data_IF_517779323851
#
_entry.id   IF_517779323851
#
_cell.length_a   1.000
_cell.length_b   1.000
_cell.length_c   1.000
_cell.angle_alpha   90.00
_cell.angle_beta   90.00
_cell.angle_gamma   90.00
#
_symmetry.space_group_name_H-M   'P 1'
#
loop_
_entity.id
_entity.type
_entity.pdbx_description
1 polymer ?
#
# COMPACT_ATOMS: atom_id res chain seq x y z
N UNK A 1 -8.31 1.73 14.23
CA UNK A 1 -6.92 0.83 14.62
C UNK A 1 -6.05 0.44 13.29
N UNK A 2 -4.80 0.15 13.14
CA UNK A 2 -3.89 0.27 12.04
C UNK A 2 -4.09 -1.54 11.99
N UNK A 3 -4.38 -2.15 10.74
CA UNK A 3 -4.57 -3.06 10.66
C UNK A 3 -3.43 -3.71 9.73
N UNK A 4 -3.42 -2.66 8.56
CA UNK A 4 -1.80 -3.47 7.71
C UNK A 4 -1.08 -2.43 7.55
N UNK A 5 -0.05 -2.53 6.96
CA UNK A 5 1.15 -1.83 6.44
C UNK A 5 2.46 -2.48 5.59
N UNK A 6 2.56 -1.70 4.51
CA UNK A 6 3.42 -1.93 3.66
C UNK A 6 4.55 -0.71 4.05
N UNK A 7 5.62 -0.59 3.98
CA UNK A 7 6.38 0.50 4.39
C UNK A 7 7.45 0.93 3.49
N UNK A 8 7.74 1.61 2.77
CA UNK A 8 8.62 2.24 2.41
C UNK A 8 8.82 1.70 0.69
N UNK A 9 7.74 1.24 0.35
CA UNK A 9 7.34 0.85 -0.84
C UNK A 9 7.87 2.04 -2.38
N UNK A 10 8.16 1.70 -3.33
CA UNK A 10 8.58 2.43 -4.43
C UNK A 10 7.46 2.71 -5.20
N UNK A 11 6.96 3.73 -5.76
CA UNK A 11 5.90 4.01 -6.84
C UNK A 11 6.81 3.11 -8.35
N UNK A 12 6.03 2.06 -9.01
CA UNK A 12 6.05 1.57 -10.18
C UNK A 12 6.17 2.31 -11.03
N UNK A 13 4.79 3.02 -11.04
CA UNK A 13 4.02 3.71 -12.03
C UNK A 13 3.15 4.39 -11.63
N UNK A 14 2.30 5.56 -13.12
CA UNK A 14 1.39 6.68 -12.74
C UNK A 14 0.56 6.26 -13.77
N UNK A 15 -0.84 6.25 -13.77
CA UNK A 15 -1.62 6.09 -15.02
C UNK A 15 -2.77 6.96 -14.64
N UNK A 16 -2.89 7.84 -15.03
CA UNK A 16 -3.51 9.22 -15.08
C UNK A 16 -5.08 8.99 -15.59
N UNK A 17 -4.97 8.04 -16.50
CA UNK A 17 -6.26 7.77 -17.22
C UNK A 17 -6.99 6.15 -16.39
N UNK A 18 -6.02 6.02 -16.21
CA UNK A 18 -6.97 4.57 -14.86
C UNK A 18 -8.10 5.11 -14.37
N UNK A 19 -8.75 4.19 -14.01
CA UNK A 19 -9.90 4.42 -12.96
C UNK A 19 -8.78 4.34 -11.57
N UNK A 20 -9.58 5.39 -10.63
CA UNK A 20 -9.06 5.64 -9.21
C UNK A 20 -8.80 4.61 -8.60
N UNK A 21 -7.07 3.85 -8.10
CA UNK A 21 -6.68 2.77 -7.34
C UNK A 21 -5.28 2.83 -7.14
N UNK A 22 -5.06 2.16 -6.32
CA UNK A 22 -3.84 1.68 -6.48
C UNK A 22 -3.66 -0.02 -6.81
N UNK A 23 -2.71 -0.39 -7.48
CA UNK A 23 -2.14 -1.45 -8.37
C UNK A 23 -0.97 -2.21 -7.05
N UNK A 24 -1.17 -3.47 -6.53
CA UNK A 24 0.19 -3.56 -5.59
C UNK A 24 0.11 -4.97 -5.75
N UNK A 25 0.76 -5.69 -6.32
CA UNK A 25 1.71 -6.96 -6.06
C UNK A 25 0.86 -7.37 -5.08
N UNK A 26 0.14 -8.94 -5.46
CA UNK A 26 -0.84 -9.48 -4.64
C UNK A 26 0.11 -10.62 -3.61
N UNK A 27 1.43 -11.10 -4.00
CA UNK A 27 2.03 -11.57 -2.80
C UNK A 27 2.04 -10.62 -1.50
N UNK A 28 2.10 -9.35 -1.61
CA UNK A 28 2.84 -8.45 -0.89
C UNK A 28 1.03 -8.06 0.21
N UNK A 29 -0.13 -8.18 -1.04
CA UNK A 29 -1.24 -7.91 -0.08
C UNK A 29 -1.43 -9.11 0.12
N UNK A 30 -1.25 -10.33 -0.24
CA UNK A 30 -1.86 -11.68 0.92
C UNK A 30 -0.65 -11.33 2.38
N UNK A 31 0.81 -11.00 2.20
CA UNK A 31 1.33 -11.04 3.47
C UNK A 31 0.86 -10.47 4.45
N UNK A 32 0.39 -9.44 4.06
CA UNK A 32 -0.01 -7.84 5.49
C UNK A 32 -1.22 -8.01 5.53
N UNK A 33 -2.48 -8.90 4.95
CA UNK A 33 -3.70 -9.16 4.82
C UNK A 33 -4.58 -8.04 4.05
N UNK A 34 -4.44 -7.61 3.37
CA UNK A 34 -5.03 -6.31 2.55
C UNK A 34 -5.92 -7.02 1.28
N UNK A 35 -6.95 -7.24 1.43
CA UNK A 35 -8.42 -7.36 0.09
C UNK A 35 -8.00 -6.54 -0.60
N UNK A 36 -8.16 -7.00 -1.66
CA UNK A 36 -8.82 -6.41 -3.53
C UNK A 36 -9.98 -5.58 -2.95
N UNK A 37 -10.19 -4.25 -3.45
CA UNK A 37 -11.25 -3.46 -2.80
C UNK A 37 -11.21 -2.48 -1.41
N UNK A 38 -10.27 -3.14 -0.97
CA UNK A 38 -10.08 -2.77 0.40
C UNK A 38 -9.93 -0.71 0.22
N UNK A 39 -10.42 -0.39 1.33
CA UNK A 39 -9.82 0.87 1.27
C UNK A 39 -8.21 1.10 1.97
N UNK A 40 -7.59 1.89 1.34
CA UNK A 40 -5.80 2.48 1.81
C UNK A 40 -5.85 3.94 1.96
N UNK A 41 -5.03 4.34 3.01
CA UNK A 41 -4.44 5.60 3.04
C UNK A 41 -3.11 5.04 2.38
N UNK A 42 -2.82 6.32 1.80
CA UNK A 42 -1.24 6.03 0.90
C UNK A 42 -0.74 7.50 1.92
N UNK A 43 0.55 7.29 2.30
CA UNK A 43 1.46 8.71 2.64
C UNK A 43 3.05 8.42 1.77
N UNK A 44 2.65 9.68 0.95
CA UNK A 44 3.89 10.10 0.37
C UNK A 44 5.06 10.48 0.78
N UNK A 45 6.32 9.48 1.35
CA UNK A 45 7.55 9.88 1.95
C UNK A 45 7.84 11.08 1.88
N UNK A 46 8.47 10.82 0.51
CA UNK A 46 9.13 11.95 0.03
C UNK A 46 8.60 13.43 -0.29
N UNK A 47 7.33 13.21 -0.08
CA UNK A 47 6.37 14.76 -0.69
C UNK A 47 5.43 14.85 1.01
N UNK A 48 5.06 14.43 1.78
CA UNK A 48 4.51 14.37 2.86
C UNK A 48 2.90 14.71 2.10
N UNK A 49 2.32 13.99 1.26
CA UNK A 49 1.20 14.22 0.87
C UNK A 49 0.61 13.28 1.00
N UNK A 50 -1.04 13.36 1.41
CA UNK A 50 -1.74 11.94 1.68
C UNK A 50 -2.96 11.94 1.07
N UNK A 51 -3.36 10.85 0.97
CA UNK A 51 -4.63 10.59 0.26
C UNK A 51 -5.25 9.23 0.00
N UNK A 52 -6.56 8.73 0.14
CA UNK A 52 -7.00 7.97 0.54
C UNK A 52 -7.58 7.00 -0.70
N UNK A 53 -7.43 5.80 -1.49
CA UNK A 53 -7.82 5.30 -2.40
C UNK A 53 -8.37 3.61 -2.09
N UNK A 54 -8.28 2.97 -3.20
CA UNK A 54 -8.86 1.68 -2.64
C UNK A 54 -7.29 0.27 -3.56
N UNK A 55 -7.61 -0.45 -3.63
CA UNK A 55 -6.36 -1.68 -3.74
C UNK A 55 -6.87 -2.55 -4.84
N UNK A 56 -6.16 -3.10 -6.13
CA UNK A 56 -6.46 -3.63 -6.22
C UNK A 56 -5.27 -4.79 -7.00
N UNK A 57 -5.34 -6.05 -7.22
CA UNK A 57 -4.31 -6.97 -7.45
C UNK A 57 -3.08 -6.66 -8.47
N UNK A 58 -2.10 -6.23 -8.83
CA UNK A 58 -1.26 -6.39 -9.83
C UNK A 58 -0.55 -8.30 -9.43
N UNK A 59 0.25 -8.40 -10.98
CA UNK A 59 1.08 -9.60 -11.13
C UNK A 59 1.67 -10.01 -9.98
N UNK A 60 1.37 -11.12 -9.16
CA UNK A 60 2.13 -11.51 -8.18
C UNK A 60 3.73 -12.02 -8.51
N UNK A 61 4.59 -11.47 -7.55
CA UNK A 61 5.85 -11.49 -7.58
C UNK A 61 6.63 -10.02 -8.26
N UNK A 62 5.73 -9.47 -8.83
CA UNK A 62 5.75 -8.50 -10.11
C UNK A 62 6.62 -6.55 -9.08
N UNK A 63 6.48 -6.69 -8.06
CA UNK A 63 6.82 -5.41 -7.41
C UNK A 63 6.31 -4.37 -7.64
N UNK A 64 5.00 -4.65 -8.16
CA UNK A 64 4.06 -3.33 -8.90
C UNK A 64 3.20 -2.58 -7.97
N UNK A 65 3.53 -1.19 -7.50
CA UNK A 65 3.03 -0.41 -6.86
C UNK A 65 2.37 1.10 -7.74
N UNK A 66 1.52 1.18 -8.58
CA UNK A 66 0.85 2.08 -9.31
C UNK A 66 -0.33 2.58 -9.09
N UNK A 67 -0.07 3.73 -9.12
CA UNK A 67 -1.18 4.97 -8.61
C UNK A 67 -1.67 5.44 -9.98
N UNK A 68 -2.97 5.12 -9.99
CA UNK A 68 -3.99 5.01 -11.24
C UNK A 68 -5.18 6.16 -10.21
N UNK A 69 -5.44 6.89 -11.83
CA UNK A 69 -6.24 7.59 -12.00
C UNK A 69 -6.40 9.29 -11.41
N UNK A 70 -6.73 10.10 -10.94
CA UNK A 70 -6.96 11.26 -10.44
C UNK A 70 -5.24 11.22 -9.32
N UNK A 71 -5.18 10.42 -8.27
CA UNK A 71 -4.23 10.16 -7.68
C UNK A 71 -3.29 10.37 -7.92
N UNK A 72 -2.62 9.77 -9.50
CA UNK A 72 -1.50 9.86 -9.80
C UNK A 72 -0.73 11.08 -10.28
N UNK A 73 -1.61 12.09 -9.84
CA UNK A 73 -1.04 13.52 -9.76
C UNK A 73 0.07 13.71 -8.50
N UNK A 74 -0.45 12.85 -7.31
CA UNK A 74 0.39 12.91 -6.17
C UNK A 74 1.36 12.27 -5.80
N UNK A 75 1.88 11.65 -6.63
CA UNK A 75 2.97 10.74 -6.46
C UNK A 75 3.67 10.46 -7.71
N UNK A 76 4.75 10.62 -7.86
CA UNK A 76 6.04 10.58 -9.01
C UNK A 76 6.19 8.88 -8.71
N UNK A 77 6.95 8.50 -9.96
CA UNK A 77 7.71 7.49 -10.33
C UNK A 77 8.87 7.08 -9.03
N UNK A 78 9.19 5.94 -8.39
CA UNK A 78 10.45 5.94 -7.57
C UNK A 78 9.88 7.00 -6.02
N UNK A 79 9.31 7.77 -5.68
CA UNK A 79 8.44 7.95 -4.36
C UNK A 79 8.19 6.83 -3.44
N UNK A 80 8.76 6.88 -2.17
CA UNK A 80 9.08 6.21 -1.18
C UNK A 80 7.44 6.58 -0.91
N UNK A 81 6.80 5.36 -0.55
CA UNK A 81 4.92 5.42 0.02
C UNK A 81 4.86 4.60 1.06
N UNK A 82 4.01 5.05 2.04
CA UNK A 82 3.54 4.09 3.38
C UNK A 82 2.35 3.81 2.62
N UNK A 83 1.70 2.07 2.62
CA UNK A 83 0.59 1.76 2.30
C UNK A 83 -0.49 1.41 3.73
N UNK A 84 -1.68 2.18 4.35
CA UNK A 84 -2.07 1.52 5.26
C UNK A 84 -3.06 1.50 5.47
N UNK A 85 -3.79 0.73 5.88
CA UNK A 85 -4.63 -0.08 6.12
C UNK A 85 -5.31 -0.07 7.28
N UNK A 86 -6.70 0.56 7.82
CA UNK A 86 -7.30 0.16 9.34
C UNK A 86 -8.40 -0.83 9.36
N UNK A 87 -8.78 -0.89 10.77
CA UNK A 87 -10.01 -1.48 11.20
C UNK A 87 -10.60 -1.46 12.19
N UNK A 88 -11.91 -1.88 12.58
CA UNK A 88 -12.57 -1.75 13.74
C UNK A 88 -12.18 -3.48 14.41
N UNK A 89 -10.89 -2.92 15.59
CA UNK A 89 -10.85 -4.09 16.39
C UNK A 89 -11.40 -3.94 17.39
N UNK A 90 -12.16 -5.14 18.39
CA UNK A 90 -12.58 -5.20 19.73
C UNK A 90 -11.26 -5.60 20.70
N UNK A 91 -10.40 -4.15 21.38
CA UNK A 91 -9.54 -4.33 22.15
C UNK A 91 -9.98 -5.40 23.59
N UNK A 92 -11.00 -5.39 23.60
CA UNK A 92 -11.24 -6.29 25.12
C UNK A 92 -11.24 -7.55 24.98
N UNK A 93 -11.67 -7.88 23.49
CA UNK A 93 -11.62 -9.62 22.74
C UNK A 93 -10.34 -9.76 22.34
N UNK A 94 -9.54 -8.82 22.06
CA UNK A 94 -8.22 -9.18 20.90
C UNK A 94 -7.32 -8.64 21.60
N UNK A 95 -6.12 -9.21 21.28
CA UNK A 95 -4.54 -8.91 21.02
C UNK A 95 -3.97 -8.24 19.81
N UNK A 96 -4.49 -7.27 19.19
CA UNK A 96 -4.25 -7.20 17.94
C UNK A 96 -2.77 -6.47 17.56
N UNK A 97 -1.66 -7.25 16.63
CA UNK A 97 -1.02 -6.69 16.36
C UNK A 97 -0.80 -6.68 14.87
N UNK A 98 -0.59 -5.41 14.11
CA UNK A 98 -1.00 -4.99 13.42
C UNK A 98 -0.02 -6.00 12.23
N UNK A 99 -0.18 -6.76 11.11
CA UNK A 99 0.59 -6.94 10.10
C UNK A 99 1.57 -5.91 9.25
N UNK A 100 2.60 -5.80 9.49
CA UNK A 100 3.96 -4.81 8.37
C UNK A 100 4.73 -5.70 8.26
N UNK A 101 5.18 -4.87 6.61
CA UNK A 101 6.41 -5.09 6.16
C UNK A 101 7.27 -4.17 5.68
N UNK A 102 8.24 -4.15 6.02
CA UNK A 102 9.64 -3.47 5.29
C UNK A 102 9.74 -3.71 3.77
N UNK A 103 9.94 -2.58 3.33
CA UNK A 103 10.16 -3.36 1.62
C UNK A 103 11.16 -2.47 1.05
N UNK A 104 12.50 -2.83 0.13
CA UNK A 104 13.22 -2.04 -0.13
C UNK A 104 12.99 -1.37 -1.73
N UNK A 105 14.05 -1.00 -2.79
CA UNK A 105 13.67 0.42 -3.27
C UNK A 105 12.98 -0.74 -4.92
N UNK A 106 13.58 -1.85 -4.46
CA UNK A 106 12.92 -2.99 -5.52
C UNK A 106 11.59 -3.53 -5.05
N UNK A 107 10.86 -3.10 -3.99
CA UNK A 107 9.75 -3.77 -3.23
C UNK A 107 9.74 -4.94 -2.71
N UNK A 108 10.82 -5.33 -2.35
CA UNK A 108 11.05 -6.78 -1.90
C UNK A 108 11.28 -6.51 -0.65
N UNK A 109 10.46 -7.57 0.43
CA UNK A 109 10.53 -7.93 1.69
C UNK A 109 12.30 -7.84 2.46
N UNK A 110 12.24 -6.69 3.21
CA UNK A 110 13.71 -6.99 3.97
C UNK A 110 13.52 -7.22 5.22
N UNK A 111 12.18 -7.12 5.84
CA UNK A 111 12.08 -7.57 7.02
C UNK A 111 10.85 -7.66 7.42
N UNK A 112 10.17 -8.83 8.85
CA UNK A 112 8.71 -8.25 9.43
C UNK A 112 9.17 -7.15 10.45
N UNK A 113 8.48 -5.85 10.33
CA UNK A 113 8.71 -5.03 11.36
C UNK A 113 7.80 -4.82 12.89
#
# INVERSE_FOLDING_TARGET
MLKSKLHSASVTATEIDYEGSIAIDEDLLELVDIQPYEQVHIYNINSGTRFITYVIAAKRGSGIFSINGAAARLAQINDRIIVAAYGNIDTDKEKYQPKTLLLDALNKVVEDD
#
